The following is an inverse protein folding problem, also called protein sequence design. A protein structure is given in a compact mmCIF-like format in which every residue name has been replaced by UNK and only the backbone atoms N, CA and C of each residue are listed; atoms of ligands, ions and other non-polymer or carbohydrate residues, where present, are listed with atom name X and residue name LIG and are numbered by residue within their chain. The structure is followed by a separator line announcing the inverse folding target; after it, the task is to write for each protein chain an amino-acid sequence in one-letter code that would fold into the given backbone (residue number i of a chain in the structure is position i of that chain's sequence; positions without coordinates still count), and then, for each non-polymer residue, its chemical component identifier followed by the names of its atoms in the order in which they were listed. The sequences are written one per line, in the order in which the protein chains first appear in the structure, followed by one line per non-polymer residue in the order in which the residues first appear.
data_IF_735098785774
#
_entry.id   IF_735098785774
#
_cell.length_a   1.000
_cell.length_b   1.000
_cell.length_c   1.000
_cell.angle_alpha   90.00
_cell.angle_beta   90.00
_cell.angle_gamma   90.00
#
_symmetry.space_group_name_H-M   'P 1'
#
loop_
_entity.id
_entity.type
_entity.pdbx_description
1 polymer ?
#
# COMPACT_ATOMS: atom_id res chain seq x y z
N UNK A 1 16.47 -5.93 -17.48
CA UNK A 1 16.06 -7.51 -17.05
C UNK A 1 16.07 -8.06 -18.44
N UNK A 2 15.60 -10.03 -17.92
CA UNK A 2 15.56 -10.67 -19.01
C UNK A 2 14.50 -10.98 -18.78
N UNK A 3 13.53 -10.27 -18.25
CA UNK A 3 12.37 -10.57 -18.64
C UNK A 3 11.78 -8.71 -19.57
N UNK A 4 10.56 -8.82 -20.33
CA UNK A 4 9.67 -7.67 -21.01
C UNK A 4 9.01 -7.02 -19.56
N UNK A 5 8.98 -5.74 -20.34
CA UNK A 5 8.62 -4.68 -19.04
C UNK A 5 7.26 -4.59 -18.54
N UNK A 6 6.56 -4.62 -17.74
CA UNK A 6 4.95 -4.85 -17.35
C UNK A 6 4.02 -3.63 -17.57
N UNK A 7 2.71 -3.88 -18.06
CA UNK A 7 1.99 -2.84 -18.02
C UNK A 7 1.61 -1.71 -17.42
N UNK A 8 1.68 -0.88 -17.28
CA UNK A 8 1.39 0.50 -16.47
C UNK A 8 -0.46 -0.05 -15.47
N UNK A 9 0.01 -0.78 -14.26
CA UNK A 9 -1.39 -0.96 -13.79
C UNK A 9 -1.31 0.11 -12.47
N UNK A 10 -1.91 1.16 -12.82
CA UNK A 10 -1.96 2.53 -11.83
C UNK A 10 -3.33 2.48 -10.95
N UNK A 11 -4.42 1.82 -11.48
CA UNK A 11 -5.41 2.00 -11.01
C UNK A 11 -5.78 0.40 -11.30
N UNK A 12 -7.19 0.17 -10.21
CA UNK A 12 -8.14 -1.29 -10.36
C UNK A 12 -9.41 -1.09 -9.87
N UNK A 13 -10.15 -1.91 -9.67
CA UNK A 13 -11.50 -1.72 -9.67
C UNK A 13 -12.38 -3.02 -8.53
N UNK A 14 -12.71 -2.05 -7.67
CA UNK A 14 -13.22 -2.77 -6.49
C UNK A 14 -14.63 -2.74 -6.58
N UNK A 15 -15.53 -4.08 -6.36
CA UNK A 15 -17.30 -3.84 -6.05
C UNK A 15 -17.34 -2.99 -5.32
N UNK A 16 -18.54 -2.47 -5.13
CA UNK A 16 -19.02 -1.62 -4.16
C UNK A 16 -19.40 -2.52 -2.74
N UNK A 17 -19.63 -3.32 -3.00
CA UNK A 17 -20.53 -4.58 -1.71
C UNK A 17 -19.06 -5.30 -1.31
N UNK A 18 -17.58 -5.04 -1.90
CA UNK A 18 -16.21 -6.35 -2.23
C UNK A 18 -15.80 -6.19 -0.56
N UNK A 19 -14.68 -6.56 -0.33
CA UNK A 19 -13.73 -6.66 0.63
C UNK A 19 -13.40 -5.14 1.37
N UNK A 20 -13.34 -4.53 0.94
CA UNK A 20 -12.54 -3.16 1.11
C UNK A 20 -13.35 -2.66 2.41
N UNK A 21 -12.66 -1.90 2.74
CA UNK A 21 -13.35 -0.70 4.33
C UNK A 21 -12.86 0.36 4.13
N UNK A 22 -13.70 1.57 4.21
CA UNK A 22 -13.52 3.02 3.94
C UNK A 22 -13.66 3.39 5.19
N UNK A 23 -12.18 4.31 5.58
CA UNK A 23 -12.02 5.06 6.52
C UNK A 23 -11.73 6.24 6.38
N UNK A 24 -11.87 6.66 5.46
CA UNK A 24 -12.17 7.96 5.11
C UNK A 24 -13.02 8.76 4.37
N UNK A 25 -14.25 9.11 4.30
CA UNK A 25 -14.42 10.12 2.79
C UNK A 25 -14.63 11.02 3.07
N UNK A 26 -14.17 12.21 1.59
CA UNK A 26 -13.68 13.26 1.23
C UNK A 26 -14.58 13.76 0.18
N UNK A 27 -15.50 14.98 -0.18
CA UNK A 27 -15.61 15.45 -1.17
C UNK A 27 -14.95 14.57 -2.43
N UNK A 28 -13.60 14.49 -2.64
CA UNK A 28 -12.77 14.29 -3.75
C UNK A 28 -12.35 13.18 -3.85
N UNK A 29 -12.30 12.53 -2.69
CA UNK A 29 -11.95 10.88 -2.77
C UNK A 29 -12.48 10.42 -1.33
N UNK A 30 -12.45 9.08 -1.77
CA UNK A 30 -12.55 7.74 -0.43
C UNK A 30 -11.12 7.58 -0.40
N UNK A 31 -10.84 7.22 1.06
CA UNK A 31 -9.75 6.23 1.34
C UNK A 31 -9.86 5.04 2.57
N UNK A 32 -9.28 4.07 2.19
CA UNK A 32 -9.35 2.82 3.03
C UNK A 32 -8.43 1.49 2.57
N UNK A 33 -8.84 0.39 3.08
CA UNK A 33 -8.33 -0.37 3.12
C UNK A 33 -8.81 -1.53 2.33
N UNK A 34 -8.20 -2.74 1.18
CA UNK A 34 -8.06 -3.69 0.94
C UNK A 34 -7.27 -4.92 1.41
N UNK A 35 -7.73 -6.11 1.93
CA UNK A 35 -6.68 -6.56 3.08
C UNK A 35 -5.81 -5.65 4.01
N UNK A 36 -4.45 -5.95 3.99
CA UNK A 36 -3.65 -4.99 4.64
C UNK A 36 -3.35 -3.45 3.67
N UNK A 37 -3.76 -3.66 2.80
CA UNK A 37 -2.98 -2.64 1.61
C UNK A 37 -3.81 -1.40 1.56
N UNK A 38 -3.19 -0.13 1.50
CA UNK A 38 -3.86 1.24 1.52
C UNK A 38 -4.19 1.67 0.62
N UNK A 39 -5.65 2.16 -0.16
CA UNK A 39 -6.06 2.50 -1.28
C UNK A 39 -6.52 4.33 -1.53
N UNK A 40 -6.74 4.65 -2.19
CA UNK A 40 -7.29 5.89 -2.54
C UNK A 40 -8.59 5.53 -3.69
N UNK A 41 -9.97 5.71 -3.39
CA UNK A 41 -10.81 5.70 -4.71
C UNK A 41 -11.42 6.86 -5.01
N UNK A 42 -12.01 7.13 -6.19
CA UNK A 42 -12.37 8.22 -6.87
C UNK A 42 -13.43 8.81 -5.90
N UNK A 43 -14.00 10.11 -5.53
CA UNK A 43 -15.22 10.44 -5.15
C UNK A 43 -16.60 10.01 -5.01
N UNK A 44 -17.01 9.94 -4.22
CA UNK A 44 -18.49 10.12 -3.78
C UNK A 44 -19.77 10.17 -5.05
N UNK A 45 -19.49 11.13 -5.22
CA UNK A 45 -19.84 11.80 -6.91
C UNK A 45 -19.90 10.84 -7.80
N UNK A 46 -18.70 10.83 -8.24
CA UNK A 46 -17.84 9.76 -9.32
C UNK A 46 -18.40 8.48 -9.15
N UNK A 47 -18.50 8.01 -8.05
CA UNK A 47 -18.85 6.42 -7.90
C UNK A 47 -20.35 5.81 -8.05
N UNK A 48 -21.46 7.88 -7.64
CA UNK A 48 -22.79 7.82 -8.33
C UNK A 48 -22.57 7.32 -9.83
N UNK A 49 -22.01 7.59 -10.34
CA UNK A 49 -21.66 7.67 -11.86
C UNK A 49 -21.28 6.27 -12.80
N UNK A 50 -20.89 5.49 -11.82
CA UNK A 50 -19.83 4.28 -12.22
C UNK A 50 -21.53 3.37 -12.68
N UNK A 51 -21.48 3.13 -14.23
CA UNK A 51 -22.52 2.09 -14.33
C UNK A 51 -22.34 0.49 -13.80
N UNK A 52 -21.01 0.29 -13.54
CA UNK A 52 -20.85 -1.16 -13.22
C UNK A 52 -20.67 -1.44 -12.01
N UNK A 53 -21.02 -0.87 -11.09
CA UNK A 53 -21.32 -0.51 -9.47
C UNK A 53 -19.60 -1.35 -9.19
N UNK A 54 -18.62 -0.62 -9.61
CA UNK A 54 -17.51 -0.41 -8.82
C UNK A 54 -16.97 0.50 -8.78
N UNK A 55 -16.26 0.30 -7.80
CA UNK A 55 -15.03 1.94 -7.34
C UNK A 55 -14.09 1.67 -8.07
N UNK A 56 -13.19 2.84 -9.26
CA UNK A 56 -11.88 2.75 -9.62
C UNK A 56 -11.44 3.35 -8.24
N UNK A 57 -10.21 2.66 -7.90
CA UNK A 57 -8.96 3.10 -7.15
C UNK A 57 -7.61 2.63 -7.02
N UNK A 58 -6.33 3.37 -6.82
CA UNK A 58 -5.13 3.03 -6.51
C UNK A 58 -4.83 3.11 -5.65
N UNK A 59 -3.85 2.48 -5.48
CA UNK A 59 -2.94 2.03 -4.27
C UNK A 59 -2.15 3.28 -3.61
N UNK A 60 -2.35 3.77 -2.38
CA UNK A 60 -2.15 5.24 -1.43
C UNK A 60 -0.34 4.73 -1.09
N UNK A 61 0.52 5.96 -0.91
CA UNK A 61 1.98 5.63 -0.86
C UNK A 61 2.13 5.88 0.76
N UNK A 62 1.67 5.33 1.05
CA UNK A 62 1.45 5.60 2.65
C UNK A 62 2.80 4.62 3.37
N UNK A 63 3.50 5.07 4.52
CA UNK A 63 4.67 4.41 5.12
C UNK A 63 4.61 2.88 4.40
N UNK A 64 5.63 2.18 3.99
CA UNK A 64 5.98 0.98 4.34
C UNK A 64 5.16 0.41 2.79
N UNK A 65 4.61 0.93 1.95
CA UNK A 65 3.84 0.73 1.06
C UNK A 65 5.05 0.35 -0.35
N UNK A 66 4.73 -0.54 -0.81
CA UNK A 66 6.18 -0.83 -1.99
C UNK A 66 5.29 -1.10 -3.21
N UNK A 67 6.18 -0.17 -4.17
CA UNK A 67 5.59 0.12 -5.27
C UNK A 67 7.09 -0.23 -6.66
N UNK A 68 6.54 -0.35 -7.85
CA UNK A 68 7.53 -0.75 -8.75
C UNK A 68 8.08 0.51 -9.40
N UNK A 69 9.43 0.39 -9.39
CA UNK A 69 9.94 1.83 -10.18
C UNK A 69 9.78 1.52 -11.88
N UNK A 70 9.90 2.44 -12.46
CA UNK A 70 9.59 2.87 -14.12
C UNK A 70 10.57 3.93 -14.43
N UNK A 71 10.89 3.81 -15.73
CA UNK A 71 11.49 5.08 -16.40
C UNK A 71 10.53 6.19 -16.73
N UNK A 72 10.49 7.13 -17.76
CA UNK A 72 9.54 8.43 -17.86
C UNK A 72 8.07 7.52 -18.51
N UNK A 73 8.23 6.10 -19.47
CA UNK A 73 7.33 5.93 -20.08
C UNK A 73 6.63 4.84 -18.80
N UNK A 74 5.49 5.27 -18.79
CA UNK A 74 4.64 4.11 -17.70
C UNK A 74 4.54 2.85 -17.90
N UNK A 75 4.78 2.26 -19.32
CA UNK A 75 5.06 0.76 -19.38
C UNK A 75 6.31 0.18 -19.77
N UNK A 76 7.14 0.65 -18.89
CA UNK A 76 8.44 -0.07 -18.35
C UNK A 76 8.63 0.06 -17.21
N UNK A 77 8.01 -0.70 -16.45
CA UNK A 77 8.05 -0.93 -14.55
C UNK A 77 8.58 -2.20 -15.10
N UNK A 78 9.72 -2.72 -14.34
CA UNK A 78 10.85 -4.22 -14.50
C UNK A 78 10.86 -5.27 -13.36
N UNK A 79 12.36 -4.90 -12.77
CA UNK A 79 12.96 -4.89 -12.04
C UNK A 79 13.29 -4.31 -10.32
N UNK A 80 13.00 -3.13 -10.64
CA UNK A 80 12.67 -1.77 -9.93
C UNK A 80 12.33 -2.23 -8.90
N UNK A 81 12.46 -2.08 -7.52
CA UNK A 81 11.23 -1.87 -6.24
C UNK A 81 11.82 -1.28 -5.57
N UNK A 82 10.66 -0.34 -4.63
CA UNK A 82 10.95 0.64 -3.99
C UNK A 82 10.02 0.77 -2.70
N UNK A 83 10.75 1.07 -1.70
CA UNK A 83 10.21 1.04 -0.25
C UNK A 83 9.73 2.40 0.24
N UNK A 84 8.69 2.66 0.82
CA UNK A 84 7.71 3.64 1.82
C UNK A 84 8.58 4.04 2.61
N UNK A 85 9.62 4.89 2.82
CA UNK A 85 10.13 5.75 4.54
C UNK A 85 8.88 5.95 5.04
N UNK A 86 8.45 6.89 4.36
CA UNK A 86 7.40 7.75 4.55
C UNK A 86 6.05 8.35 3.71
N UNK A 87 5.26 8.47 3.91
CA UNK A 87 3.53 9.29 3.19
C UNK A 87 3.99 9.96 1.90
N UNK A 88 3.79 9.68 0.48
CA UNK A 88 4.19 10.27 -0.35
C UNK A 88 3.12 10.41 -1.39
N UNK A 89 2.04 11.10 -1.14
CA UNK A 89 0.76 11.22 -2.23
C UNK A 89 0.85 11.48 -2.88
N UNK A 90 2.39 12.14 -3.09
CA UNK A 90 2.35 12.24 -4.56
C UNK A 90 2.47 11.60 -6.01
N UNK A 91 2.73 10.37 -5.19
CA UNK A 91 3.28 8.80 -6.45
C UNK A 91 1.81 8.51 -6.69
N UNK A 92 0.52 8.73 -5.78
CA UNK A 92 -0.38 7.63 -5.95
C UNK A 92 -0.83 8.23 -7.34
N UNK A 93 -1.74 6.89 -7.88
CA UNK A 93 -2.10 7.18 -9.46
C UNK A 93 -0.94 7.11 -10.72
N UNK A 94 0.98 7.16 -10.08
CA UNK A 94 1.93 7.21 -10.52
C UNK A 94 2.71 6.10 -10.75
N UNK A 95 2.31 5.04 -9.89
CA UNK A 95 3.12 3.85 -9.76
C UNK A 95 2.59 2.55 -9.21
N UNK A 96 2.85 1.50 -9.93
CA UNK A 96 1.75 0.30 -9.60
C UNK A 96 2.42 -0.34 -7.78
N UNK A 97 1.00 0.08 -7.24
CA UNK A 97 2.01 -0.95 -5.64
C UNK A 97 1.34 -2.01 -5.35
N UNK A 98 2.14 -2.68 -5.40
CA UNK A 98 2.46 -4.33 -5.26
C UNK A 98 2.21 -5.01 -4.14
N UNK A 99 2.77 -4.13 -2.54
CA UNK A 99 2.56 -5.24 -1.43
C UNK A 99 2.97 -3.80 -0.06
N UNK A 100 2.91 -4.44 0.66
CA UNK A 100 3.53 -3.55 2.13
C UNK A 100 4.50 -4.45 2.60
N UNK A 101 4.82 -3.60 3.35
CA UNK A 101 6.32 -4.00 4.37
C UNK A 101 5.29 -4.53 5.75
N UNK A 102 5.13 -5.64 5.81
CA UNK A 102 4.02 -5.98 7.42
C UNK A 102 5.12 -6.18 8.58
N UNK A 103 6.35 -5.94 8.28
CA UNK A 103 7.43 -5.90 9.42
C UNK A 103 8.90 -5.12 9.19
N UNK A 104 9.51 -5.03 9.84
CA UNK A 104 10.62 -4.23 9.78
C UNK A 104 11.04 -2.56 9.15
N UNK A 105 9.38 -2.22 9.42
CA UNK A 105 9.60 -0.75 9.09
C UNK A 105 10.37 0.21 9.34
N UNK A 106 10.86 0.15 10.91
CA UNK A 106 11.63 1.05 11.32
C UNK A 106 12.89 0.37 10.99
N UNK A 107 13.65 -0.91 10.39
CA UNK A 107 14.46 -1.24 9.35
C UNK A 107 14.89 -0.70 8.09
N UNK A 108 13.58 -0.02 7.32
CA UNK A 108 13.40 0.40 6.12
C UNK A 108 13.85 2.04 6.33
N UNK A 109 13.30 2.42 7.74
CA UNK A 109 13.56 3.92 7.52
C UNK A 109 15.20 4.29 8.36
N UNK A 110 15.63 3.02 8.87
CA UNK A 110 17.04 3.06 9.08
C UNK A 110 18.24 2.83 7.89
N UNK A 111 17.21 2.74 6.85
CA UNK A 111 18.49 2.54 5.57
C UNK A 111 18.81 3.75 5.21
N UNK A 112 20.51 3.79 4.73
CA UNK A 112 21.13 4.98 4.76
C UNK A 112 20.60 5.66 3.62
N UNK A 113 20.85 7.23 3.84
CA UNK A 113 20.25 8.16 2.70
C UNK A 113 21.45 8.35 1.78
N UNK A 114 21.05 8.62 0.54
CA UNK A 114 22.44 9.05 -0.30
C UNK A 114 21.77 8.72 -1.55
N UNK A 115 22.95 9.21 -2.95
CA UNK A 115 22.37 8.58 -4.26
C UNK A 115 23.93 8.87 -5.04
N UNK A 116 24.18 7.99 -5.00
CA UNK A 116 24.33 7.18 -3.70
C UNK A 116 24.72 7.34 -2.60
N UNK A 117 24.76 6.20 -1.52
CA UNK A 117 24.98 6.66 -0.27
C UNK A 117 26.48 5.90 -0.30
N UNK A 118 27.05 6.66 0.93
CA UNK A 118 28.38 6.68 0.67
C UNK A 118 29.08 5.44 1.16
N UNK A 119 28.53 4.42 2.07
CA UNK A 119 28.15 3.10 2.76
C UNK A 119 27.07 2.51 2.59
N UNK A 120 26.34 1.98 1.51
CA UNK A 120 25.25 1.46 0.91
C UNK A 120 24.62 0.50 2.12
N UNK A 121 23.94 0.05 2.21
CA UNK A 121 22.99 -0.66 3.05
C UNK A 121 23.03 -2.24 2.13
N UNK A 122 22.82 -3.61 2.18
CA UNK A 122 22.75 -4.24 1.44
C UNK A 122 21.67 -5.25 2.37
N UNK A 123 21.29 -5.72 1.09
CA UNK A 123 20.18 -7.24 1.36
C UNK A 123 21.26 -8.11 1.16
N UNK A 124 21.56 -8.80 2.06
CA UNK A 124 22.11 -10.29 2.55
C UNK A 124 21.32 -11.32 1.87
N UNK A 125 20.02 -11.19 2.27
CA UNK A 125 19.77 -12.28 1.20
C UNK A 125 17.42 -11.63 1.31
N UNK A 126 17.28 -12.15 0.24
CA UNK A 126 15.73 -12.14 -0.26
C UNK A 126 15.17 -13.57 -0.66
N UNK A 127 14.25 -13.85 -0.27
CA UNK A 127 13.18 -15.13 -0.44
C UNK A 127 11.82 -14.98 -1.08
N UNK A 128 11.51 -15.80 -1.43
CA UNK A 128 9.46 -15.40 -1.91
C UNK A 128 9.54 -16.29 -0.76
N UNK A 129 8.51 -16.62 0.28
CA UNK A 129 8.30 -17.38 0.90
C UNK A 129 7.25 -18.57 0.57
N UNK A 130 6.84 -18.11 -0.55
CA UNK A 130 5.53 -19.44 -1.82
C UNK A 130 6.26 -20.07 -2.25
N UNK A 131 7.97 -19.86 -2.21
CA UNK A 131 8.74 -20.91 -2.92
C UNK A 131 9.83 -21.73 -1.19
N UNK A 132 9.46 -21.25 -0.08
CA UNK A 132 10.17 -21.62 1.03
C UNK A 132 9.88 -23.20 1.54
N UNK A 133 10.19 -24.25 1.59
CA UNK A 133 9.77 -25.34 2.42
C UNK A 133 8.39 -24.82 3.35
N UNK A 134 7.35 -25.68 3.64
CA UNK A 134 6.45 -25.33 4.31
C UNK A 134 6.75 -25.12 5.48
N UNK A 135 7.68 -25.63 6.28
CA UNK A 135 8.07 -25.64 8.00
C UNK A 135 8.73 -24.19 8.43
N UNK A 136 9.48 -23.44 6.80
CA UNK A 136 10.49 -22.40 6.97
C UNK A 136 9.60 -21.10 6.62
N UNK A 137 8.31 -21.33 5.92
CA UNK A 137 7.32 -20.37 5.25
C UNK A 137 7.07 -19.73 6.71
N UNK A 138 7.43 -17.99 6.89
CA UNK A 138 6.94 -17.00 7.56
C UNK A 138 5.42 -17.34 7.82
N UNK A 139 5.00 -17.46 9.37
CA UNK A 139 3.34 -17.58 9.37
C UNK A 139 3.05 -16.12 10.15
N UNK A 140 1.99 -15.36 9.34
CA UNK A 140 1.80 -14.06 9.21
C UNK A 140 0.48 -13.84 10.10
N UNK A 141 0.01 -13.40 11.07
CA UNK A 141 -1.39 -12.95 11.56
C UNK A 141 -1.55 -11.71 11.08
N UNK A 142 -2.41 -11.29 10.45
CA UNK A 142 -3.29 -9.90 10.18
C UNK A 142 -4.49 -9.67 10.68
N UNK A 143 -4.45 -8.77 11.27
CA UNK A 143 -5.82 -8.19 11.90
C UNK A 143 -7.05 -8.16 11.32
N UNK A 144 -7.76 -8.42 11.09
CA UNK A 144 -9.05 -8.36 10.35
C UNK A 144 -9.62 -7.09 10.54
N UNK A 145 -9.60 -5.93 8.76
CA UNK A 145 -9.61 -4.97 8.92
C UNK A 145 -11.25 -4.71 9.26
N UNK A 146 -12.24 -5.33 9.08
CA UNK A 146 -13.42 -5.19 9.16
C UNK A 146 -13.67 -5.56 10.49
N UNK A 147 -12.69 -5.48 11.09
CA UNK A 147 -13.14 -6.31 12.49
C UNK A 147 -13.62 -4.80 13.57
N UNK A 148 -14.14 -5.49 14.88
CA UNK A 148 -14.05 -4.06 15.64
C UNK A 148 -12.78 -3.22 16.37
N UNK A 149 -12.38 -4.15 16.39
CA UNK A 149 -10.81 -3.29 16.79
C UNK A 149 -10.08 -2.57 15.96
N UNK A 150 -9.86 -3.02 14.89
CA UNK A 150 -9.63 -1.84 13.61
C UNK A 150 -10.35 -0.51 13.96
N UNK A 151 -11.57 -0.36 13.58
CA UNK A 151 -12.39 0.13 13.69
C UNK A 151 -12.34 0.97 14.48
N UNK A 152 -12.32 0.58 16.21
CA UNK A 152 -11.49 1.51 17.02
C UNK A 152 -10.47 1.98 17.21
N UNK A 153 -9.38 1.16 16.44
CA UNK A 153 -8.35 2.32 15.87
C UNK A 153 -8.14 3.58 15.24
N UNK A 154 -9.08 3.09 13.80
CA UNK A 154 -9.52 4.53 13.30
C UNK A 154 -9.70 5.58 13.74
N UNK A 155 -11.09 5.18 15.03
CA UNK A 155 -11.77 5.90 15.44
C UNK A 155 -10.86 6.80 16.18
N UNK A 156 -9.82 5.99 17.13
CA UNK A 156 -9.16 6.76 18.15
C UNK A 156 -8.25 7.84 17.73
N UNK A 157 -7.44 7.19 15.99
CA UNK A 157 -7.16 7.70 15.28
C UNK A 157 -7.19 9.37 14.49
N UNK A 158 -8.62 9.12 14.66
CA UNK A 158 -9.87 10.17 13.87
C UNK A 158 -9.83 11.43 14.55
N UNK A 159 -9.97 10.93 16.32
CA UNK A 159 -10.49 11.74 17.21
C UNK A 159 -8.43 12.75 16.97
N UNK A 160 -7.49 12.23 17.30
CA UNK A 160 -6.62 12.82 17.35
C UNK A 160 -6.13 13.83 16.28
N UNK A 161 -6.71 13.43 14.95
CA UNK A 161 -6.14 14.04 13.71
C UNK A 161 -7.17 14.77 13.15
N UNK A 162 -8.22 14.65 13.86
CA UNK A 162 -9.80 15.52 13.31
C UNK A 162 -9.48 15.40 11.70
N UNK A 163 -9.50 16.79 10.94
CA UNK A 163 -9.66 16.71 9.86
C UNK A 163 -8.55 16.88 8.43
N UNK A 164 -7.22 16.39 9.53
CA UNK A 164 -6.18 16.40 8.60
C UNK A 164 -5.93 14.91 8.76
N UNK A 165 -6.77 13.62 9.15
CA UNK A 165 -6.76 11.97 9.11
C UNK A 165 -6.78 11.65 7.91
N UNK A 166 -5.57 11.24 7.54
CA UNK A 166 -6.03 10.28 6.62
C UNK A 166 -5.61 8.59 6.72
N UNK A 167 -6.11 8.00 5.58
CA UNK A 167 -5.86 6.29 5.69
C UNK A 167 -4.31 5.75 5.94
N UNK A 168 -3.14 7.39 5.82
CA UNK A 168 -2.13 6.83 6.10
C UNK A 168 -1.31 7.12 7.29
N UNK A 169 -2.28 7.03 8.34
CA UNK A 169 -2.24 7.77 9.71
C UNK A 169 -2.40 6.32 10.54
N UNK A 170 -2.61 5.24 9.78
CA UNK A 170 -3.48 4.02 10.68
C UNK A 170 -2.49 2.83 9.27
N UNK A 171 -2.46 1.62 10.27
CA UNK A 171 -1.84 0.53 9.66
C UNK A 171 -3.05 -0.61 10.06
N UNK A 172 -2.96 -1.41 8.95
CA UNK A 172 -3.41 -3.27 9.87
C UNK A 172 -2.15 -3.23 10.35
N UNK A 173 -2.37 -3.97 11.64
CA UNK A 173 -1.51 -4.53 12.37
C UNK A 173 -1.13 -5.84 11.80
N UNK A 174 -0.15 -5.99 11.65
CA UNK A 174 0.56 -7.62 11.27
C UNK A 174 1.33 -7.92 12.55
N UNK A 175 1.38 -9.56 12.62
CA UNK A 175 2.97 -10.22 13.42
C UNK A 175 3.15 -11.88 12.90
N UNK A 176 4.42 -11.39 12.87
CA UNK A 176 4.85 -12.88 12.83
C UNK A 176 5.04 -13.88 13.57
N UNK A 177 4.55 -15.00 13.43
CA UNK A 177 4.57 -16.21 14.22
C UNK A 177 5.97 -17.26 14.51
#
# INVERSE_FOLDING_TARGET
SKYPDLPAEFSFRLPFDGPQVIVATRSDAVEGFVGATPFVGVSPAEQQLAKDGRLRAWGAYCPGVVGMGRQADPGTANSEIFFMRDAARRLDHEYAVWGRVVQGLDVVRAVKVGEPPADPDEMARVRVAADMPAAEQPKLDVLNERGPAFARAVAAMRRTKGAAFTVCDVAIPTRLR
#
